data_IF_432604140210
#
_entry.id   IF_432604140210
#
_cell.length_a   1.000
_cell.length_b   1.000
_cell.length_c   1.000
_cell.angle_alpha   90.00
_cell.angle_beta   90.00
_cell.angle_gamma   90.00
#
_symmetry.space_group_name_H-M   'P 1'
#
loop_
_entity.id
_entity.type
_entity.pdbx_description
1 polymer ?
#
# COMPACT_ATOMS: atom_id res chain seq x y z
N UNK A 1 83.29 31.29 41.94
CA UNK A 1 82.72 30.10 40.55
C UNK A 1 82.12 29.15 40.48
N UNK A 2 81.13 29.07 39.99
CA UNK A 2 80.37 27.85 39.71
C UNK A 2 80.26 26.70 40.75
N UNK A 3 79.84 26.49 40.96
CA UNK A 3 78.39 25.33 41.65
C UNK A 3 78.22 24.55 40.89
N UNK A 4 78.23 23.01 41.60
CA UNK A 4 77.69 22.46 42.61
C UNK A 4 76.97 21.31 41.38
N UNK A 5 77.76 19.87 41.62
CA UNK A 5 76.81 18.73 41.85
C UNK A 5 75.28 18.82 42.46
N UNK A 6 74.44 17.83 42.03
CA UNK A 6 73.49 17.20 42.46
C UNK A 6 73.40 16.40 41.51
N UNK A 7 73.03 14.76 42.09
CA UNK A 7 72.72 13.53 41.13
C UNK A 7 71.45 13.43 41.53
N UNK A 8 71.00 12.44 40.37
CA UNK A 8 69.57 11.63 40.81
C UNK A 8 68.55 11.03 40.01
N UNK A 9 68.84 9.83 39.42
CA UNK A 9 67.92 8.90 39.23
C UNK A 9 66.53 9.62 38.15
N UNK A 10 66.58 8.83 37.07
CA UNK A 10 65.40 8.17 36.13
C UNK A 10 64.08 7.84 36.66
N UNK A 11 63.63 8.83 36.05
CA UNK A 11 62.21 8.67 35.96
C UNK A 11 61.66 8.06 34.36
N UNK A 12 60.58 7.16 34.04
CA UNK A 12 60.17 7.20 32.79
C UNK A 12 59.13 8.16 32.17
N UNK A 13 59.89 8.14 30.83
CA UNK A 13 58.70 8.54 29.62
C UNK A 13 58.38 7.72 29.21
N UNK A 14 57.12 7.68 29.41
CA UNK A 14 56.02 6.68 27.93
C UNK A 14 55.96 7.70 26.99
N UNK A 15 56.38 7.95 25.95
CA UNK A 15 56.29 8.50 24.71
C UNK A 15 54.83 7.67 24.39
N UNK A 16 54.18 8.92 24.52
CA UNK A 16 52.83 8.81 24.03
C UNK A 16 53.14 9.27 22.16
N UNK A 17 52.96 8.54 21.50
CA UNK A 17 52.81 8.69 20.11
C UNK A 17 51.54 9.68 20.06
N UNK A 18 51.40 10.61 19.61
CA UNK A 18 50.08 11.34 19.44
C UNK A 18 50.09 11.33 18.22
N UNK A 19 48.96 10.56 18.13
CA UNK A 19 48.38 10.67 17.02
C UNK A 19 47.47 11.23 16.80
N UNK A 20 48.01 12.85 15.71
CA UNK A 20 47.34 13.96 15.60
C UNK A 20 45.96 13.35 14.54
N UNK A 21 44.93 13.49 15.23
CA UNK A 21 43.37 13.02 14.33
C UNK A 21 43.25 14.75 14.20
N UNK A 22 43.80 14.86 13.26
CA UNK A 22 44.07 16.07 12.23
C UNK A 22 43.07 16.02 11.35
N UNK A 23 41.31 17.39 11.60
CA UNK A 23 41.02 17.01 10.75
C UNK A 23 40.10 16.18 10.11
N UNK A 24 38.41 16.56 10.29
CA UNK A 24 37.16 15.57 9.61
C UNK A 24 37.90 15.36 7.92
N UNK A 25 38.43 14.50 8.06
CA UNK A 25 38.42 13.59 6.16
C UNK A 25 37.31 13.09 5.83
N UNK A 26 35.87 13.75 5.15
CA UNK A 26 35.10 13.26 4.54
C UNK A 26 35.54 11.88 3.63
N UNK A 27 35.39 10.71 4.16
CA UNK A 27 36.22 9.79 2.91
C UNK A 27 35.88 10.31 1.62
N UNK A 28 37.08 9.55 0.63
CA UNK A 28 36.86 9.96 -0.45
C UNK A 28 35.30 8.99 -1.18
N UNK A 29 34.46 8.11 -0.82
CA UNK A 29 33.46 7.27 -0.35
C UNK A 29 32.11 8.17 -0.22
N UNK A 30 32.38 8.93 0.54
CA UNK A 30 31.23 10.08 1.17
C UNK A 30 31.36 11.64 0.03
N UNK A 31 32.69 11.90 -0.25
CA UNK A 31 32.58 12.75 -1.27
C UNK A 31 31.59 12.37 -2.71
N UNK A 32 32.58 11.12 -3.45
CA UNK A 32 31.73 10.60 -4.49
C UNK A 32 30.58 10.54 -4.50
N UNK A 33 29.82 9.60 -3.26
CA UNK A 33 28.44 10.09 -2.80
C UNK A 33 27.96 11.48 -2.86
N UNK A 34 27.99 12.28 -2.61
CA UNK A 34 28.12 13.68 -2.11
C UNK A 34 27.42 14.63 -3.73
N UNK A 35 28.84 13.92 -3.92
CA UNK A 35 28.77 14.44 -5.81
C UNK A 35 27.74 14.08 -6.69
N UNK A 36 27.25 12.48 -6.60
CA UNK A 36 26.19 12.27 -7.08
C UNK A 36 25.02 12.70 -6.66
N UNK A 37 24.64 12.68 -5.77
CA UNK A 37 23.71 13.26 -5.06
C UNK A 37 23.45 14.62 -5.50
N UNK A 38 24.23 15.73 -5.53
CA UNK A 38 24.55 16.85 -6.45
C UNK A 38 23.49 17.22 -7.67
N UNK A 39 24.49 16.03 -8.26
CA UNK A 39 24.22 15.96 -9.86
C UNK A 39 22.77 15.22 -10.23
N UNK A 40 22.29 14.69 -9.31
CA UNK A 40 20.23 14.19 -9.57
C UNK A 40 19.46 15.45 -9.22
N UNK A 41 20.08 16.25 -7.73
CA UNK A 41 19.62 17.09 -7.62
C UNK A 41 19.17 18.54 -8.50
N UNK A 42 20.40 18.77 -8.94
CA UNK A 42 20.46 19.51 -10.36
C UNK A 42 19.68 18.98 -11.53
N UNK A 43 19.51 17.84 -11.96
CA UNK A 43 18.73 17.55 -12.97
C UNK A 43 17.82 17.79 -13.26
N UNK A 44 16.98 17.04 -11.71
CA UNK A 44 15.98 17.18 -11.47
C UNK A 44 15.12 18.12 -11.04
N UNK A 45 15.36 19.09 -10.50
CA UNK A 45 15.27 20.72 -9.89
C UNK A 45 15.28 21.58 -11.42
N UNK A 46 16.26 20.86 -12.71
CA UNK A 46 15.80 22.03 -13.56
C UNK A 46 15.07 21.40 -14.63
N UNK A 47 14.26 20.60 -14.04
CA UNK A 47 12.77 20.14 -14.94
C UNK A 47 12.05 21.02 -14.61
N UNK A 48 10.99 21.40 -16.02
CA UNK A 48 10.01 22.22 -15.76
C UNK A 48 8.64 21.52 -15.29
N UNK A 49 8.03 22.03 -14.01
CA UNK A 49 7.57 21.61 -13.04
C UNK A 49 7.64 20.89 -12.51
N UNK A 50 8.78 21.01 -11.85
CA UNK A 50 9.46 20.25 -10.27
C UNK A 50 9.85 21.90 -9.52
N UNK A 51 8.85 21.59 -8.03
CA UNK A 51 9.29 22.04 -6.87
C UNK A 51 9.96 21.57 -6.08
N UNK A 52 10.29 20.50 -5.78
CA UNK A 52 11.18 20.21 -5.19
C UNK A 52 12.15 18.76 -5.43
N UNK A 53 13.10 18.67 -4.66
CA UNK A 53 13.95 17.29 -5.34
C UNK A 53 14.40 17.04 -3.70
N UNK A 54 14.35 15.79 -3.08
CA UNK A 54 14.98 14.92 -2.00
C UNK A 54 15.75 14.06 -2.42
N UNK A 55 16.65 13.49 -2.41
CA UNK A 55 17.59 12.45 -2.42
C UNK A 55 18.29 11.79 -1.29
N UNK A 56 17.59 10.32 -0.76
CA UNK A 56 18.28 9.63 0.28
C UNK A 56 18.93 8.79 -0.26
N UNK A 57 20.20 7.92 0.29
CA UNK A 57 20.59 6.80 -0.10
C UNK A 57 21.18 6.13 0.78
N UNK A 58 20.52 4.86 1.35
CA UNK A 58 21.25 3.95 1.53
C UNK A 58 23.11 3.32 1.52
N UNK A 59 23.70 3.30 1.89
CA UNK A 59 24.97 2.85 1.33
C UNK A 59 25.06 1.55 1.80
N UNK A 60 24.84 0.76 0.56
CA UNK A 60 24.93 -0.64 0.46
C UNK A 60 26.93 -1.26 0.73
N UNK A 61 26.74 -1.73 1.82
CA UNK A 61 28.42 -1.76 2.72
C UNK A 61 28.98 -2.68 2.01
N UNK A 62 28.35 -3.87 1.20
CA UNK A 62 28.50 -5.01 0.39
C UNK A 62 27.38 -5.18 -1.02
N UNK A 63 26.77 -4.19 -0.88
CA UNK A 63 25.83 -4.18 -2.37
C UNK A 63 25.94 -2.74 -2.87
N UNK A 64 25.50 -2.54 -4.18
CA UNK A 64 25.08 -1.06 -4.46
C UNK A 64 24.42 -0.35 -3.91
N UNK A 65 24.75 0.51 -3.88
CA UNK A 65 23.62 1.71 -3.13
C UNK A 65 22.48 1.52 -3.32
N UNK A 66 21.68 1.86 -2.69
CA UNK A 66 20.15 2.21 -3.14
C UNK A 66 19.72 3.78 -2.78
N UNK A 67 19.03 4.20 -3.75
CA UNK A 67 18.95 5.57 -4.28
C UNK A 67 17.27 5.36 -3.86
N UNK A 68 17.10 6.73 -3.04
CA UNK A 68 15.38 6.69 -3.07
C UNK A 68 15.42 8.11 -3.05
N UNK A 69 14.94 8.87 -4.04
CA UNK A 69 14.39 9.71 -4.60
C UNK A 69 13.14 10.37 -5.03
N UNK A 70 12.84 11.33 -4.13
CA UNK A 70 11.58 12.49 -4.26
C UNK A 70 11.40 13.28 -5.01
N UNK A 71 10.19 13.16 -5.76
CA UNK A 71 10.19 14.73 -6.59
C UNK A 71 9.03 14.87 -6.56
N UNK A 72 8.80 16.33 -5.95
CA UNK A 72 7.29 17.00 -5.34
C UNK A 72 7.28 17.85 -7.16
N UNK A 73 5.89 17.87 -7.81
CA UNK A 73 5.87 18.36 -8.81
C UNK A 73 5.05 19.95 -8.47
N UNK A 74 4.69 21.00 -9.64
CA UNK A 74 3.87 21.64 -9.24
C UNK A 74 2.12 21.40 -9.23
N UNK A 75 1.40 22.03 -8.05
CA UNK A 75 0.11 21.48 -8.44
C UNK A 75 -0.83 21.44 -10.06
N UNK A 76 -2.07 20.43 -10.27
CA UNK A 76 -2.54 20.48 -11.53
C UNK A 76 -1.33 20.57 -12.70
N UNK A 77 -0.22 19.77 -12.64
CA UNK A 77 0.53 19.76 -13.96
C UNK A 77 -0.36 19.18 -14.82
N UNK A 78 -0.43 19.66 -16.15
CA UNK A 78 -0.36 18.95 -17.34
C UNK A 78 -0.49 17.02 -17.63
N UNK A 79 -0.98 16.34 -17.91
CA UNK A 79 -1.17 14.92 -17.87
C UNK A 79 0.33 14.84 -18.38
N UNK A 80 0.51 15.56 -20.13
CA UNK A 80 1.52 15.62 -20.88
C UNK A 80 2.87 16.11 -19.94
N UNK A 81 3.32 17.13 -19.17
CA UNK A 81 4.17 17.60 -18.20
C UNK A 81 4.58 16.13 -17.43
N UNK A 82 3.67 15.72 -16.47
CA UNK A 82 4.03 14.94 -15.43
C UNK A 82 4.66 13.12 -16.69
N UNK A 83 3.93 12.94 -17.45
CA UNK A 83 4.40 12.00 -18.51
C UNK A 83 6.27 12.50 -18.79
N UNK A 84 6.14 13.31 -19.27
CA UNK A 84 7.55 13.77 -19.52
C UNK A 84 8.31 13.98 -18.56
N UNK A 85 8.28 14.20 -17.40
CA UNK A 85 8.90 13.64 -16.39
C UNK A 85 9.60 12.68 -15.85
N UNK A 86 8.04 11.89 -15.69
CA UNK A 86 8.48 10.45 -15.34
C UNK A 86 8.93 9.30 -16.36
N UNK A 87 8.86 9.75 -17.74
CA UNK A 87 9.35 8.74 -18.85
C UNK A 87 10.98 8.85 -18.65
N UNK A 88 12.12 10.10 -18.25
CA UNK A 88 13.20 10.34 -18.47
C UNK A 88 13.65 10.15 -17.13
N UNK A 89 12.66 10.53 -15.98
CA UNK A 89 13.22 11.12 -14.72
C UNK A 89 14.46 9.74 -14.11
N UNK A 90 13.59 8.71 -14.63
CA UNK A 90 14.27 7.63 -13.16
C UNK A 90 15.48 7.17 -14.23
N UNK A 91 15.37 6.88 -15.57
CA UNK A 91 16.95 6.43 -16.34
C UNK A 91 18.02 7.34 -16.21
N UNK A 92 17.31 8.83 -16.36
CA UNK A 92 18.62 9.71 -16.26
C UNK A 92 19.14 9.75 -14.61
N UNK A 93 18.66 9.89 -13.27
CA UNK A 93 18.67 9.24 -12.15
C UNK A 93 19.94 7.69 -12.40
N UNK A 94 19.57 7.29 -12.62
CA UNK A 94 20.16 5.17 -12.75
C UNK A 94 21.22 5.68 -13.56
N UNK A 95 21.36 6.38 -14.93
CA UNK A 95 22.56 6.89 -15.66
C UNK A 95 23.74 7.86 -14.33
N UNK A 96 23.18 8.90 -14.34
CA UNK A 96 23.90 9.57 -13.08
C UNK A 96 24.31 8.94 -12.40
N UNK A 97 23.75 8.13 -11.31
CA UNK A 97 24.87 6.96 -10.00
C UNK A 97 24.91 6.11 -10.55
N UNK A 98 25.14 5.73 -11.71
CA UNK A 98 25.46 4.13 -12.15
C UNK A 98 25.19 3.42 -11.38
N UNK A 99 24.00 2.66 -10.96
CA UNK A 99 22.97 2.15 -10.19
C UNK A 99 21.85 2.10 -11.02
N UNK A 100 21.00 0.69 -10.75
CA UNK A 100 19.95 -0.08 -11.35
C UNK A 100 18.87 0.09 -9.72
N UNK A 101 19.47 0.14 -8.57
CA UNK A 101 19.03 0.13 -7.56
C UNK A 101 18.15 1.55 -7.22
N UNK A 102 17.65 2.45 -8.13
CA UNK A 102 16.61 3.48 -7.69
C UNK A 102 15.06 3.32 -7.82
N UNK A 103 14.65 3.82 -7.04
CA UNK A 103 13.31 4.16 -6.68
C UNK A 103 13.29 5.47 -7.01
N UNK A 104 11.93 6.04 -7.04
CA UNK A 104 11.54 7.07 -7.75
C UNK A 104 10.12 7.41 -7.43
N UNK A 105 10.02 8.72 -6.34
CA UNK A 105 9.08 9.09 -6.00
C UNK A 105 8.51 10.05 -6.72
N UNK A 106 7.64 10.01 -7.61
CA UNK A 106 7.03 11.85 -8.18
C UNK A 106 5.31 11.59 -7.74
N UNK A 107 5.28 13.06 -6.85
CA UNK A 107 4.01 13.68 -6.42
C UNK A 107 3.65 14.73 -6.59
N UNK A 108 2.30 14.66 -6.72
CA UNK A 108 1.81 16.28 -6.92
C UNK A 108 0.62 16.43 -6.62
N UNK A 109 -0.42 16.88 -6.70
CA UNK A 109 -1.76 17.52 -6.30
C UNK A 109 -2.36 17.88 -7.19
N UNK A 110 -3.73 16.99 -7.55
CA UNK A 110 -4.64 17.09 -9.06
C UNK A 110 -6.06 17.77 -7.85
N UNK A 111 -6.37 19.18 -8.30
CA UNK A 111 -7.11 19.89 -7.54
C UNK A 111 -7.47 19.54 -5.86
N UNK A 112 -8.06 18.45 -5.02
CA UNK A 112 -7.97 18.31 -3.83
C UNK A 112 -7.12 17.20 -3.61
N UNK A 113 -7.12 16.43 -4.70
CA UNK A 113 -6.68 14.69 -4.45
C UNK A 113 -4.93 14.85 -4.62
N UNK A 114 -4.75 14.08 -3.24
CA UNK A 114 -2.83 13.73 -3.81
C UNK A 114 -2.66 12.69 -4.55
N UNK A 115 -1.80 13.22 -5.43
CA UNK A 115 -0.98 11.94 -6.25
C UNK A 115 0.02 11.56 -6.32
N UNK A 116 0.57 10.25 -6.18
CA UNK A 116 2.01 10.00 -6.37
C UNK A 116 2.02 8.63 -7.72
N UNK A 117 3.17 8.52 -7.88
CA UNK A 117 3.85 7.52 -8.92
C UNK A 117 4.96 7.26 -8.51
N UNK A 118 5.15 5.97 -8.40
CA UNK A 118 6.72 5.12 -7.74
C UNK A 118 7.08 4.33 -8.39
N UNK A 119 8.43 4.59 -9.09
CA UNK A 119 8.87 4.35 -10.12
C UNK A 119 10.23 3.14 -9.79
N UNK A 120 10.01 1.50 -10.53
CA UNK A 120 9.54 1.87 -11.97
C UNK A 120 8.31 1.32 -11.66
N UNK A 121 7.51 1.35 -12.78
CA UNK A 121 6.17 0.99 -13.19
C UNK A 121 5.54 0.70 -14.47
N UNK A 122 4.79 0.00 -14.28
CA UNK A 122 4.37 -0.95 -15.83
C UNK A 122 3.01 -0.08 -16.08
N UNK A 123 3.59 0.18 -17.63
CA UNK A 123 2.41 0.47 -18.84
C UNK A 123 1.55 2.00 -17.72
N UNK A 124 2.85 2.55 -17.84
CA UNK A 124 3.10 4.04 -17.11
C UNK A 124 2.50 5.18 -18.07
N UNK A 125 2.50 4.85 -19.80
CA UNK A 125 1.63 5.48 -20.41
C UNK A 125 0.31 5.37 -20.82
N UNK A 126 -0.54 4.27 -19.89
CA UNK A 126 -1.83 4.01 -19.97
C UNK A 126 -2.27 4.72 -18.22
N UNK A 127 -0.91 4.04 -17.43
CA UNK A 127 -1.67 4.69 -16.20
C UNK A 127 -1.96 5.60 -15.85
N UNK A 128 -0.80 6.86 -16.27
CA UNK A 128 -1.22 8.05 -15.89
C UNK A 128 -2.87 8.86 -16.13
N UNK A 129 -2.75 8.52 -17.65
CA UNK A 129 -3.96 9.25 -18.61
C UNK A 129 -5.47 8.90 -17.87
N UNK A 130 -5.06 7.50 -17.13
CA UNK A 130 -6.37 6.52 -16.45
C UNK A 130 -6.66 7.17 -15.34
N UNK A 131 -5.59 7.69 -14.55
CA UNK A 131 -5.96 7.85 -12.91
C UNK A 131 -6.52 9.35 -13.00
N UNK A 132 -5.96 10.44 -14.06
CA UNK A 132 -6.14 11.77 -14.18
C UNK A 132 -7.67 12.17 -14.74
N UNK A 133 -8.35 10.80 -15.38
CA UNK A 133 -9.46 10.75 -15.18
C UNK A 133 -10.66 10.57 -14.43
N UNK A 134 -10.28 9.93 -13.61
CA UNK A 134 -10.90 9.51 -12.64
C UNK A 134 -10.94 10.47 -10.90
N UNK A 135 -9.81 11.29 -10.91
CA UNK A 135 -9.65 12.13 -9.94
C UNK A 135 -11.03 13.02 -9.52
N UNK A 136 -11.52 12.90 -8.56
CA UNK A 136 -12.85 13.89 -8.09
C UNK A 136 -12.54 14.12 -6.58
N UNK A 137 -13.39 15.07 -6.48
CA UNK A 137 -13.47 15.66 -5.09
C UNK A 137 -13.81 14.64 -3.27
N UNK A 138 -14.12 13.03 -4.20
CA UNK A 138 -14.48 12.15 -3.63
C UNK A 138 -13.04 10.92 -2.96
N UNK A 139 -11.95 11.08 -4.08
CA UNK A 139 -11.12 10.80 -3.50
C UNK A 139 -9.69 11.34 -3.38
N UNK A 140 -9.36 11.31 -1.72
CA UNK A 140 -8.04 12.21 -1.14
C UNK A 140 -7.36 11.54 -1.88
N UNK A 141 -6.47 10.26 -2.62
CA UNK A 141 -5.47 10.20 -2.75
C UNK A 141 -5.52 8.97 -3.96
N UNK A 142 -4.48 9.41 -5.15
CA UNK A 142 -3.92 7.92 -6.15
C UNK A 142 -3.02 7.97 -5.45
N UNK A 143 -2.61 6.30 -5.89
CA UNK A 143 -1.14 6.05 -6.13
C UNK A 143 -0.73 5.17 -7.23
N UNK A 144 0.31 5.26 -7.81
CA UNK A 144 0.51 4.49 -9.01
C UNK A 144 1.82 3.98 -8.30
N UNK A 145 1.59 2.34 -8.48
CA UNK A 145 3.06 1.97 -8.11
C UNK A 145 2.96 0.60 -9.21
N UNK A 146 4.16 -0.53 -8.70
CA UNK A 146 4.88 -0.85 -9.43
C UNK A 146 3.82 -1.90 -10.27
N UNK A 147 2.72 -2.71 -10.09
CA UNK A 147 1.52 -3.75 -10.34
C UNK A 147 0.56 -3.55 -10.20
N UNK A 148 0.36 -2.01 -9.77
CA UNK A 148 -1.32 -1.24 -9.23
C UNK A 148 -1.27 0.22 -9.00
N UNK A 149 -3.07 0.34 -9.43
CA UNK A 149 -3.15 1.58 -9.41
C UNK A 149 -3.72 1.71 -7.53
N UNK A 150 -3.79 2.46 -7.32
CA UNK A 150 -4.86 2.54 -5.55
C UNK A 150 -4.99 3.93 -5.54
N UNK A 151 -6.88 3.55 -5.22
CA UNK A 151 -7.57 4.82 -4.91
C UNK A 151 -7.82 4.93 -3.45
N UNK A 152 -7.66 5.94 -2.84
CA UNK A 152 -8.13 6.32 -1.49
C UNK A 152 -9.16 7.38 -1.82
N UNK A 153 -10.05 6.80 -1.13
CA UNK A 153 -11.43 7.81 -0.94
C UNK A 153 -11.91 8.54 0.35
N UNK A 154 -12.15 9.66 0.54
CA UNK A 154 -12.24 10.35 1.96
C UNK A 154 -13.89 9.17 2.88
N UNK A 155 -13.43 9.25 4.04
CA UNK A 155 -14.08 8.49 4.58
C UNK A 155 -15.74 8.84 4.75
N UNK A 156 -16.46 8.05 5.02
CA UNK A 156 -17.75 7.84 5.27
C UNK A 156 -18.25 7.37 6.12
N UNK A 157 -20.08 8.01 6.23
CA UNK A 157 -20.78 7.13 7.72
C UNK A 157 -21.28 6.29 6.95
N UNK A 158 -21.87 5.87 5.69
CA UNK A 158 -22.43 4.76 5.07
C UNK A 158 -21.66 4.81 3.35
N UNK A 159 -22.19 3.65 3.16
CA UNK A 159 -21.36 3.36 1.75
C UNK A 159 -22.03 3.92 0.53
N UNK A 160 -21.94 4.43 -0.44
CA UNK A 160 -22.37 4.70 -1.47
C UNK A 160 -23.05 3.45 -2.33
N UNK A 161 -23.77 3.68 -3.09
CA UNK A 161 -24.65 1.94 -3.55
C UNK A 161 -23.67 1.87 -4.81
N UNK A 162 -22.99 2.82 -5.23
CA UNK A 162 -22.33 2.84 -6.55
C UNK A 162 -20.78 2.66 -6.56
N UNK A 163 -20.62 2.18 -5.14
CA UNK A 163 -18.86 2.43 -4.85
C UNK A 163 -18.12 1.94 -5.61
N UNK A 164 -18.54 0.26 -5.92
CA UNK A 164 -17.43 -0.46 -7.10
C UNK A 164 -16.99 -0.32 -8.06
N UNK A 165 -16.13 0.22 -8.32
CA UNK A 165 -15.83 0.68 -10.03
C UNK A 165 -16.29 -0.11 -10.90
N UNK A 166 -17.33 0.56 -12.44
CA UNK A 166 -17.58 -0.65 -12.92
C UNK A 166 -16.35 -1.22 -14.13
N UNK A 167 -16.61 -1.91 -15.31
CA UNK A 167 -15.55 -2.10 -16.02
C UNK A 167 -15.25 -1.13 -17.18
N UNK A 168 -16.28 -0.05 -16.96
CA UNK A 168 -16.14 0.86 -18.09
C UNK A 168 -15.25 1.80 -17.30
N UNK A 169 -14.96 1.89 -16.21
CA UNK A 169 -13.59 2.87 -15.33
C UNK A 169 -12.42 2.82 -16.00
N UNK A 170 -12.09 3.74 -16.33
CA UNK A 170 -10.63 4.21 -16.93
C UNK A 170 -9.51 3.44 -16.40
N UNK A 171 -9.51 3.26 -14.96
CA UNK A 171 -8.37 2.92 -14.77
C UNK A 171 -8.57 1.34 -13.83
N UNK A 172 -9.51 0.50 -14.67
CA UNK A 172 -10.22 -0.78 -14.34
C UNK A 172 -9.48 -1.77 -15.92
N UNK A 173 -8.69 -2.36 -15.67
CA UNK A 173 -8.17 -3.52 -16.44
C UNK A 173 -6.79 -2.43 -17.53
N UNK A 174 -5.98 -1.54 -16.36
CA UNK A 174 -5.03 -0.89 -17.42
C UNK A 174 -3.93 -1.84 -17.26
N UNK A 175 -3.38 -2.27 -18.62
CA UNK A 175 -2.66 -3.30 -18.71
C UNK A 175 -3.07 -4.25 -18.02
N UNK A 176 -1.48 -4.38 -16.96
CA UNK A 176 -1.27 -5.85 -15.93
C UNK A 176 -1.60 -5.45 -14.69
N UNK A 177 -2.02 -3.99 -14.30
CA UNK A 177 -1.91 -3.78 -13.29
C UNK A 177 -3.50 -3.83 -12.79
N UNK A 178 -3.50 -3.85 -11.13
CA UNK A 178 -4.61 -3.98 -10.17
C UNK A 178 -4.77 -2.80 -10.51
N UNK A 179 -6.48 -2.89 -9.40
CA UNK A 179 -6.87 -1.45 -9.17
C UNK A 179 -7.55 -1.59 -7.44
N UNK A 180 -6.78 -1.09 -6.92
CA UNK A 180 -7.52 -0.83 -5.73
C UNK A 180 -8.09 0.48 -4.72
N UNK A 181 -9.53 -0.11 -4.56
CA UNK A 181 -10.38 1.17 -3.86
C UNK A 181 -10.19 0.45 -2.27
N UNK A 182 -9.70 2.22 -1.68
CA UNK A 182 -9.93 1.86 -0.33
C UNK A 182 -10.80 2.68 0.42
N UNK A 183 -11.68 2.50 1.10
CA UNK A 183 -12.82 3.63 1.81
C UNK A 183 -12.94 3.30 3.26
N UNK A 184 -12.93 4.21 4.31
CA UNK A 184 -13.15 3.92 5.92
C UNK A 184 -15.12 4.36 5.71
N UNK A 185 -15.23 3.64 6.38
CA UNK A 185 -17.13 3.43 6.30
C UNK A 185 -17.45 3.40 8.02
N UNK A 186 -17.73 4.53 8.58
CA UNK A 186 -17.73 4.74 9.43
C UNK A 186 -16.57 4.69 10.54
N UNK A 187 -15.97 3.20 10.98
CA UNK A 187 -15.24 2.68 11.98
C UNK A 187 -14.75 1.22 11.00
N UNK A 188 -14.90 1.42 9.81
CA UNK A 188 -14.65 0.36 9.64
C UNK A 188 -13.90 0.34 8.13
N UNK A 189 -13.13 -0.63 7.50
CA UNK A 189 -11.90 -0.13 6.80
C UNK A 189 -12.55 -1.53 4.96
N UNK A 190 -12.92 -0.34 4.31
CA UNK A 190 -13.70 -1.17 2.64
C UNK A 190 -12.42 -1.31 1.94
N UNK A 191 -11.81 -2.49 1.03
CA UNK A 191 -11.27 -2.76 0.28
C UNK A 191 -11.53 -3.16 -0.84
N UNK A 192 -11.22 -2.80 -2.13
CA UNK A 192 -11.76 -3.53 -3.47
C UNK A 192 -10.80 -3.77 -4.10
N UNK A 193 -10.37 -4.98 -4.55
CA UNK A 193 -9.45 -5.03 -5.52
C UNK A 193 -9.48 -5.70 -7.31
N UNK A 194 -9.73 -5.23 -7.88
CA UNK A 194 -10.16 -4.96 -9.34
C UNK A 194 -8.44 -5.98 -9.95
N UNK A 195 -9.08 -6.80 -11.19
CA UNK A 195 -7.95 -7.19 -11.64
C UNK A 195 -8.58 -8.42 -12.69
N UNK A 196 -7.78 -8.27 -13.72
CA UNK A 196 -8.07 -9.31 -15.20
C UNK A 196 -9.81 -8.96 -15.57
N UNK A 197 -10.16 -7.98 -15.59
CA UNK A 197 -11.45 -7.75 -16.06
C UNK A 197 -12.76 -8.25 -15.72
N UNK A 198 -12.63 -8.57 -14.25
CA UNK A 198 -13.63 -9.34 -13.44
C UNK A 198 -14.70 -8.56 -12.69
N UNK A 199 -16.30 -8.23 -13.49
CA UNK A 199 -16.98 -7.66 -12.44
C UNK A 199 -17.48 -7.73 -11.20
N UNK A 200 -16.54 -6.70 -10.57
CA UNK A 200 -17.58 -6.78 -8.78
C UNK A 200 -18.76 -6.27 -8.57
N UNK A 201 -19.25 -5.58 -9.36
CA UNK A 201 -20.16 -4.77 -9.33
C UNK A 201 -21.54 -4.86 -8.72
N UNK A 202 -21.57 -6.13 -8.91
CA UNK A 202 -22.83 -7.64 -8.32
C UNK A 202 -22.61 -7.31 -7.43
N UNK A 203 -21.74 -7.05 -6.69
CA UNK A 203 -21.70 -8.11 -5.09
C UNK A 203 -22.00 -6.89 -4.13
N UNK A 204 -22.61 -7.45 -3.12
CA UNK A 204 -23.49 -6.02 -2.46
C UNK A 204 -22.72 -5.89 -0.99
N UNK A 205 -21.72 -5.30 -1.62
CA UNK A 205 -20.44 -4.81 0.17
C UNK A 205 -21.55 -3.92 0.19
N UNK A 206 -22.24 -3.31 0.09
CA UNK A 206 -22.99 -2.14 1.18
C UNK A 206 -23.53 -2.83 2.40
N UNK A 207 -24.49 -4.09 1.78
CA UNK A 207 -25.37 -4.77 2.66
C UNK A 207 -24.57 -5.31 3.02
N UNK A 208 -23.26 -5.90 3.09
CA UNK A 208 -22.44 -6.99 4.25
C UNK A 208 -21.36 -6.11 5.10
N UNK A 209 -21.05 -4.73 5.13
CA UNK A 209 -21.49 -4.04 5.46
C UNK A 209 -22.25 -3.37 6.63
N UNK A 210 -23.18 -3.54 6.36
CA UNK A 210 -24.49 -3.13 7.39
C UNK A 210 -24.80 -4.51 7.94
N UNK A 211 -24.70 -5.20 7.72
CA UNK A 211 -25.01 -6.43 8.13
C UNK A 211 -23.64 -6.69 9.90
N UNK A 212 -22.83 -6.46 9.88
CA UNK A 212 -21.84 -6.36 10.45
C UNK A 212 -22.25 -5.65 11.77
N UNK A 213 -22.63 -5.85 13.04
CA UNK A 213 -23.44 -5.49 14.03
C UNK A 213 -22.21 -4.43 14.56
N UNK A 214 -23.26 -3.15 15.28
CA UNK A 214 -22.06 -2.34 15.37
C UNK A 214 -20.88 -1.72 16.59
N UNK A 215 -21.23 -2.79 17.33
CA UNK A 215 -19.97 -3.29 18.34
C UNK A 215 -19.05 -3.71 17.53
N UNK A 216 -19.52 -4.52 16.61
CA UNK A 216 -18.20 -5.10 15.56
C UNK A 216 -17.71 -4.06 14.85
N UNK A 217 -18.11 -3.32 14.29
CA UNK A 217 -17.56 -2.11 12.94
C UNK A 217 -16.22 -1.69 13.79
N UNK A 218 -15.96 -1.51 14.44
CA UNK A 218 -14.80 -0.40 15.31
C UNK A 218 -13.34 -1.36 14.41
N UNK A 219 -12.85 -1.41 13.56
CA UNK A 219 -12.07 -2.05 13.18
C UNK A 219 -12.06 -2.93 12.18
N UNK A 220 -13.56 -3.40 12.01
CA UNK A 220 -13.89 -4.00 10.94
C UNK A 220 -13.36 -4.24 9.32
N UNK A 221 -12.91 -5.34 8.98
CA UNK A 221 -11.99 -4.92 7.57
C UNK A 221 -13.23 -5.79 6.60
N UNK A 222 -13.32 -5.52 5.34
CA UNK A 222 -14.19 -5.79 4.63
C UNK A 222 -13.76 -5.76 3.34
N UNK A 223 -12.87 -6.76 2.64
CA UNK A 223 -12.07 -7.10 1.50
C UNK A 223 -12.63 -7.86 0.26
N UNK A 224 -12.61 -6.96 -0.62
CA UNK A 224 -13.27 -8.26 -1.76
C UNK A 224 -12.59 -8.08 -2.99
N UNK A 225 -11.96 -9.20 -3.63
CA UNK A 225 -10.88 -9.48 -4.14
C UNK A 225 -11.59 -9.88 -5.59
N UNK A 226 -11.28 -9.87 -6.76
CA UNK A 226 -11.01 -10.11 -7.97
C UNK A 226 -9.93 -11.18 -8.32
N UNK A 227 -10.42 -12.56 -8.19
CA UNK A 227 -9.62 -13.80 -8.88
C UNK A 227 -7.83 -13.05 -9.11
N UNK A 228 -7.32 -13.22 -8.85
CA UNK A 228 -5.75 -13.07 -9.06
C UNK A 228 -4.76 -14.65 -9.01
N UNK A 229 -4.03 -14.21 -9.40
CA UNK A 229 -2.42 -15.61 -9.45
C UNK A 229 -2.50 -15.54 -8.06
N UNK A 230 -2.77 -14.63 -7.03
CA UNK A 230 -2.24 -15.20 -5.41
C UNK A 230 -3.72 -15.83 -4.53
N UNK A 231 -5.01 -15.86 -4.78
CA UNK A 231 -6.20 -15.64 -4.17
C UNK A 231 -6.95 -16.51 -5.09
N UNK A 232 -6.35 -16.92 -6.43
CA UNK A 232 -7.19 -17.96 -7.28
C UNK A 232 -8.93 -17.77 -7.69
N UNK A 233 -9.71 -17.33 -6.74
CA UNK A 233 -11.24 -17.43 -6.76
C UNK A 233 -11.06 -15.88 -6.52
N UNK A 234 -12.51 -15.30 -7.05
CA UNK A 234 -13.09 -14.22 -6.42
C UNK A 234 -13.40 -14.00 -5.13
N UNK A 235 -13.26 -13.33 -4.12
CA UNK A 235 -13.58 -13.77 -2.86
C UNK A 235 -13.76 -12.21 -2.17
N UNK A 236 -15.08 -12.71 -1.33
CA UNK A 236 -14.96 -11.47 -0.13
C UNK A 236 -14.48 -12.40 1.28
N UNK A 237 -13.96 -11.34 2.23
CA UNK A 237 -13.27 -11.39 3.69
C UNK A 237 -13.81 -10.57 4.35
N UNK A 238 -14.77 -11.10 5.59
CA UNK A 238 -15.25 -9.91 6.52
C UNK A 238 -13.81 -10.26 7.58
N UNK A 239 -13.88 -9.66 8.47
CA UNK A 239 -12.86 -9.74 9.83
C UNK A 239 -13.49 -8.78 10.76
N UNK A 240 -13.00 -9.13 12.07
CA UNK A 240 -13.95 -8.74 13.31
C UNK A 240 -14.88 -9.57 13.82
N UNK A 241 -15.51 -10.88 13.30
CA UNK A 241 -16.53 -11.48 13.50
C UNK A 241 -16.70 -12.32 14.85
N UNK A 242 -15.81 -11.68 15.40
CA UNK A 242 -15.60 -12.64 17.22
C UNK A 242 -13.89 -12.60 17.11
N UNK A 243 -13.34 -13.01 18.21
CA UNK A 243 -12.56 -12.76 19.29
C UNK A 243 -11.17 -13.87 19.29
N UNK A 244 -10.17 -13.73 18.42
CA UNK A 244 -9.45 -14.69 18.70
C UNK A 244 -9.08 -15.45 19.59
N UNK A 245 -8.97 -16.83 19.33
CA UNK A 245 -9.10 -17.76 20.66
C UNK A 245 -11.07 -18.60 21.14
N UNK A 246 -11.93 -17.57 20.62
CA UNK A 246 -13.15 -17.86 20.62
C UNK A 246 -13.49 -18.49 19.84
N UNK A 247 -13.13 -17.76 18.90
CA UNK A 247 -13.63 -18.14 16.97
C UNK A 247 -14.71 -17.15 16.67
N UNK A 248 -14.84 -17.51 15.58
CA UNK A 248 -16.04 -16.73 14.68
C UNK A 248 -17.13 -17.11 15.53
N UNK A 249 -18.31 -15.94 15.83
CA UNK A 249 -19.26 -15.75 16.45
C UNK A 249 -20.37 -15.90 14.92
N UNK A 250 -21.61 -16.71 16.01
CA UNK A 250 -22.29 -17.20 14.81
C UNK A 250 -23.56 -16.22 14.28
N UNK A 251 -23.69 -15.11 15.67
CA UNK A 251 -24.70 -13.97 15.41
C UNK A 251 -24.16 -12.56 14.71
N UNK A 252 -22.80 -12.51 14.75
CA UNK A 252 -21.93 -11.58 13.58
C UNK A 252 -21.91 -12.35 12.38
N UNK A 253 -21.61 -13.40 12.53
CA UNK A 253 -21.31 -14.08 10.81
C UNK A 253 -22.62 -14.57 10.16
N UNK A 254 -23.60 -14.70 10.75
CA UNK A 254 -24.45 -15.19 9.66
C UNK A 254 -25.40 -13.90 9.00
N UNK A 255 -25.46 -13.08 9.33
CA UNK A 255 -26.16 -11.92 8.96
C UNK A 255 -25.07 -11.41 7.23
N UNK A 256 -24.17 -11.41 7.83
CA UNK A 256 -22.91 -11.44 7.34
C UNK A 256 -22.92 -12.14 5.76
N UNK A 257 -22.91 -13.22 5.76
CA UNK A 257 -23.19 -14.71 4.79
C UNK A 257 -24.28 -14.17 4.38
N UNK A 258 -25.54 -14.17 4.79
CA UNK A 258 -26.75 -14.27 4.33
C UNK A 258 -26.84 -12.73 3.25
N UNK A 259 -26.26 -11.68 3.34
CA UNK A 259 -26.19 -10.36 2.99
C UNK A 259 -25.26 -10.95 1.45
N UNK A 260 -24.48 -11.97 1.34
CA UNK A 260 -23.41 -12.31 0.44
C UNK A 260 -24.46 -13.59 -0.29
N UNK A 261 -25.26 -13.95 -0.14
CA UNK A 261 -25.79 -15.08 -0.85
C UNK A 261 -26.66 -15.00 -1.90
N UNK A 262 -26.78 -15.77 -2.98
CA UNK A 262 -27.75 -15.04 -3.93
C UNK A 262 -26.30 -14.43 -5.07
N UNK A 263 -25.04 -14.27 -4.65
CA UNK A 263 -24.03 -12.98 -5.39
C UNK A 263 -23.60 -14.35 -6.18
N UNK A 264 -24.00 -14.42 -7.69
CA UNK A 264 -23.16 -15.02 -8.72
C UNK A 264 -21.55 -14.80 -8.80
N UNK A 265 -20.97 -14.22 -8.86
CA UNK A 265 -19.72 -13.50 -8.89
C UNK A 265 -18.90 -14.10 -7.73
N UNK A 266 -19.59 -14.16 -6.79
CA UNK A 266 -18.69 -14.70 -5.65
C UNK A 266 -18.17 -15.95 -6.00
N UNK A 267 -16.96 -16.82 -5.40
CA UNK A 267 -16.46 -18.19 -5.53
C UNK A 267 -16.06 -18.48 -3.99
N UNK A 268 -16.08 -17.32 -3.00
CA UNK A 268 -15.47 -17.53 -2.16
C UNK A 268 -16.16 -16.70 -0.80
N UNK A 269 -16.55 -17.35 0.36
CA UNK A 269 -16.65 -15.76 1.32
C UNK A 269 -15.80 -16.68 2.89
N UNK A 270 -15.20 -15.57 3.16
CA UNK A 270 -14.19 -15.64 4.46
C UNK A 270 -14.78 -14.86 5.46
N UNK A 271 -15.31 -15.42 6.60
CA UNK A 271 -15.68 -14.83 7.95
C UNK A 271 -14.71 -15.07 8.84
N UNK A 272 -13.91 -13.97 9.76
CA UNK A 272 -12.80 -14.04 10.15
C UNK A 272 -13.28 -13.18 11.98
N UNK A 273 -12.39 -13.94 12.78
CA UNK A 273 -12.02 -13.20 14.30
C UNK A 273 -10.99 -11.73 13.91
N UNK A 274 -11.74 -10.90 14.94
CA UNK A 274 -10.33 -9.62 15.11
C UNK A 274 -8.95 -10.54 14.65
N UNK A 275 -8.04 -9.99 14.14
CA UNK A 275 -6.54 -10.48 14.35
C UNK A 275 -5.92 -10.40 15.94
N UNK A 276 -5.28 -11.02 16.15
CA UNK A 276 -4.08 -11.61 17.03
C UNK A 276 -3.14 -10.40 17.07
N UNK A 277 -2.62 -10.40 18.21
CA UNK A 277 -0.96 -9.39 18.11
C UNK A 277 0.36 -9.52 17.41
N UNK A 278 -0.07 -10.87 16.76
CA UNK A 278 0.93 -11.53 15.59
C UNK A 278 0.18 -11.66 14.25
N UNK A 279 -1.13 -10.59 14.47
CA UNK A 279 -2.22 -10.82 12.91
C UNK A 279 -2.70 -11.98 12.44
N UNK A 280 -2.68 -12.86 13.34
CA UNK A 280 -3.27 -14.42 12.57
C UNK A 280 -4.96 -14.02 13.32
N UNK A 281 -5.49 -14.64 12.44
CA UNK A 281 -7.06 -14.75 12.39
C UNK A 281 -7.56 -16.14 12.13
N UNK A 282 -8.87 -16.32 13.00
CA UNK A 282 -9.36 -17.77 13.03
C UNK A 282 -11.05 -17.75 12.18
N UNK A 283 -10.61 -18.21 10.75
CA UNK A 283 -11.02 -17.86 9.64
C UNK A 283 -12.08 -19.34 9.64
N UNK A 284 -13.35 -18.91 8.95
CA UNK A 284 -14.56 -19.81 8.58
C UNK A 284 -14.67 -19.86 7.04
N UNK A 285 -14.42 -20.67 6.28
CA UNK A 285 -14.47 -20.26 4.91
C UNK A 285 -15.39 -20.43 3.93
N UNK A 286 -16.23 -20.27 3.38
CA UNK A 286 -17.63 -21.10 2.84
C UNK A 286 -17.28 -20.77 1.40
N UNK A 287 -17.22 -22.04 0.29
CA UNK A 287 -16.84 -21.90 -1.13
C UNK A 287 -18.77 -21.86 -1.60
N UNK A 288 -18.70 -21.19 -2.75
CA UNK A 288 -19.71 -20.30 -3.17
C UNK A 288 -19.42 -20.69 -5.02
N UNK A 289 -21.06 -21.58 -4.94
CA UNK A 289 -21.16 -21.73 -6.67
C UNK A 289 -22.68 -21.24 -7.40
N UNK A 290 -22.76 -20.99 -8.02
CA UNK A 290 -24.03 -20.24 -8.62
C UNK A 290 -25.06 -19.06 -7.52
N UNK A 291 -24.22 -18.43 -6.51
CA UNK A 291 -24.72 -18.12 -5.26
C UNK A 291 -24.97 -18.76 -4.33
N UNK A 292 -25.05 -20.05 -4.20
CA UNK A 292 -25.11 -20.77 -3.33
C UNK A 292 -23.72 -21.09 -2.29
N UNK A 293 -23.93 -21.93 -1.28
CA UNK A 293 -23.06 -22.27 -0.59
C UNK A 293 -22.74 -23.98 -1.24
N UNK A 294 -21.44 -24.21 -0.92
CA UNK A 294 -21.09 -25.44 -1.24
C UNK A 294 -20.54 -26.07 -0.15
N UNK A 295 -20.85 -27.18 0.37
CA UNK A 295 -20.78 -27.69 1.63
C UNK A 295 -21.52 -27.76 2.92
N UNK A 296 -20.16 -26.85 4.04
CA UNK A 296 -20.87 -26.56 5.18
C UNK A 296 -20.59 -25.62 5.75
N UNK A 297 -19.24 -25.03 5.04
CA UNK A 297 -17.91 -24.61 5.44
C UNK A 297 -17.07 -25.27 6.13
N UNK A 298 -15.46 -24.30 6.10
CA UNK A 298 -14.20 -24.56 6.39
C UNK A 298 -13.61 -24.06 7.46
N UNK A 299 -14.02 -24.70 8.36
CA UNK A 299 -14.23 -26.22 9.18
C UNK A 299 -15.39 -26.23 9.47
N UNK A 300 -15.96 -27.09 9.18
CA UNK A 300 -17.68 -28.16 9.18
C UNK A 300 -18.62 -27.16 9.99
N UNK A 301 -17.28 -27.75 11.59
CA UNK A 301 -17.82 -27.44 12.77
C UNK A 301 -18.36 -26.03 13.63
N UNK A 302 -17.49 -25.48 12.61
CA UNK A 302 -18.07 -23.95 12.66
C UNK A 302 -18.72 -23.40 12.03
N UNK A 303 -18.61 -23.68 10.91
CA UNK A 303 -19.05 -23.37 9.70
C UNK A 303 -20.70 -23.85 9.48
N UNK A 304 -21.24 -25.33 9.60
CA UNK A 304 -22.53 -25.51 9.56
C UNK A 304 -23.71 -24.34 10.50
N UNK A 305 -22.99 -23.50 12.16
CA UNK A 305 -23.84 -23.27 12.45
C UNK A 305 -24.48 -22.17 11.95
N UNK A 306 -23.37 -21.08 11.50
CA UNK A 306 -23.23 -19.70 10.67
C UNK A 306 -24.39 -20.09 9.31
N UNK A 307 -24.18 -21.29 8.65
CA UNK A 307 -24.85 -21.73 7.28
C UNK A 307 -26.40 -21.42 7.79
N UNK A 308 -26.59 -22.67 8.43
CA UNK A 308 -27.74 -22.34 9.08
C UNK A 308 -28.82 -21.66 9.57
N UNK A 309 -28.07 -20.74 10.28
CA UNK A 309 -28.39 -19.31 10.68
C UNK A 309 -28.51 -18.20 9.83
N UNK A 310 -27.69 -18.03 8.34
CA UNK A 310 -27.74 -16.99 7.92
C UNK A 310 -28.81 -17.27 6.22
N UNK A 311 -29.25 -18.90 6.32
CA UNK A 311 -30.07 -19.21 5.46
C UNK A 311 -32.15 -19.37 6.24
N UNK A 312 -32.37 -19.22 7.31
CA UNK A 312 -33.36 -18.49 8.22
C UNK A 312 -33.77 -17.32 7.54
N UNK A 313 -35.25 -17.29 7.20
CA UNK A 313 -35.64 -15.89 6.68
C UNK A 313 -35.91 -15.01 8.06
N UNK A 314 -35.22 -13.63 7.85
CA UNK A 314 -35.12 -12.87 9.39
C UNK A 314 -36.64 -12.77 9.54
N UNK A 315 -36.80 -13.35 11.08
CA UNK A 315 -37.99 -13.64 11.88
C UNK A 315 -37.99 -12.19 12.21
N UNK A 316 -38.27 -11.05 11.28
CA UNK A 316 -38.15 -9.78 11.78
C UNK A 316 -38.78 -8.94 10.38
N UNK A 317 -39.47 -8.87 10.45
CA UNK A 317 -40.27 -7.59 9.42
C UNK A 317 -40.85 -6.35 10.46
#
# INVERSE_FOLDING_TARGET
>A
MRSMSVRRREVLAVGAVSLAFGVGGCSPFALALSKKKRKVRKYLSGLDGVTSVEVDVDPGLVTDDRWDVAVNLKGDPGQDSVLAIIRNARNEVVNLVDSDKVELDVTWTQGATSMSCHLPTDDLEKAVPAVMKVVTSEVESVEISWDRIRLRYHGVKTLPDNFILPLTSPVVGVGPLKTEQNIVVGSSNCYITHFKGVDLTSVPIKSVLDAIPADKRVNAMVDLDAHNDLNQVTQLRVWGLGEYGKGVEVGAAAPVLAAALGNRTLQRVELATAPNDDYDSEVVAFEMNGGAVVGQGDPPEKGAPILAAAQQPDASS
#
